data_IF_040501923980
#
_entry.id   IF_040501923980
#
_cell.length_a   1.000
_cell.length_b   1.000
_cell.length_c   1.000
_cell.angle_alpha   90.00
_cell.angle_beta   90.00
_cell.angle_gamma   90.00
#
_symmetry.space_group_name_H-M   'P 1'
#
loop_
_entity.id
_entity.type
_entity.pdbx_description
1 polymer ?
#
# COMPACT_ATOMS: atom_id res chain seq x y z
N UNK A 1 41.20 -29.35 -0.75
CA UNK A 1 40.73 -28.34 -0.54
C UNK A 1 41.73 -28.09 -2.28
N UNK A 2 42.56 -27.33 -1.74
CA UNK A 2 43.60 -27.23 -3.85
C UNK A 2 42.84 -27.29 -4.75
N UNK A 3 42.65 -29.38 -4.56
CA UNK A 3 42.23 -29.58 -5.89
C UNK A 3 41.11 -29.33 -6.38
N UNK A 4 39.86 -29.29 -4.81
CA UNK A 4 38.78 -29.10 -5.53
C UNK A 4 38.79 -27.72 -6.57
N UNK A 5 39.38 -26.40 -5.70
CA UNK A 5 39.28 -25.08 -6.33
C UNK A 5 40.14 -25.50 -7.89
N UNK A 6 41.09 -26.11 -8.09
CA UNK A 6 41.43 -25.83 -9.16
C UNK A 6 40.80 -26.91 -10.37
N UNK A 7 39.63 -27.92 -9.89
CA UNK A 7 38.80 -28.87 -10.82
C UNK A 7 37.22 -27.66 -11.13
N UNK A 8 37.07 -26.58 -10.18
CA UNK A 8 36.04 -25.80 -9.93
C UNK A 8 36.32 -24.42 -11.12
N UNK A 9 37.76 -24.29 -10.94
CA UNK A 9 38.21 -23.18 -12.17
C UNK A 9 37.87 -23.59 -13.26
N UNK A 10 38.48 -25.02 -13.55
CA UNK A 10 38.75 -25.58 -14.87
C UNK A 10 37.48 -26.21 -15.42
N UNK A 11 36.50 -26.78 -14.48
CA UNK A 11 35.01 -27.04 -14.61
C UNK A 11 34.63 -25.92 -15.65
N UNK A 12 34.77 -24.73 -14.78
CA UNK A 12 33.76 -23.26 -15.43
C UNK A 12 34.41 -22.83 -16.59
N UNK A 13 35.76 -23.25 -16.77
CA UNK A 13 36.40 -22.21 -17.80
C UNK A 13 36.72 -23.12 -18.97
N UNK A 14 36.06 -24.57 -19.62
CA UNK A 14 35.71 -25.03 -20.28
C UNK A 14 34.30 -24.78 -21.06
N UNK A 15 33.47 -24.92 -19.96
CA UNK A 15 32.10 -24.27 -20.67
C UNK A 15 31.37 -23.21 -20.25
N UNK A 16 32.05 -22.10 -20.38
CA UNK A 16 31.50 -20.74 -19.91
C UNK A 16 30.27 -20.34 -20.35
N UNK A 17 30.06 -20.53 -21.53
CA UNK A 17 29.02 -20.45 -22.04
C UNK A 17 27.34 -21.00 -21.38
N UNK A 18 27.54 -22.28 -20.96
CA UNK A 18 26.67 -23.15 -20.23
C UNK A 18 26.30 -22.86 -18.45
N UNK A 19 27.37 -22.54 -18.03
CA UNK A 19 27.60 -21.54 -16.70
C UNK A 19 26.95 -20.43 -16.63
N UNK A 20 27.25 -19.51 -17.96
CA UNK A 20 26.68 -19.03 -17.67
C UNK A 20 25.40 -18.70 -18.28
N UNK A 21 24.84 -19.18 -18.92
CA UNK A 21 23.33 -19.30 -19.44
C UNK A 21 22.64 -19.89 -18.26
N UNK A 22 22.93 -20.75 -17.06
CA UNK A 22 22.62 -21.37 -16.42
C UNK A 22 22.57 -20.02 -14.86
N UNK A 23 24.07 -19.39 -14.85
CA UNK A 23 23.87 -18.19 -13.77
C UNK A 23 22.62 -17.18 -14.41
N UNK A 24 22.41 -16.91 -15.68
CA UNK A 24 21.17 -15.65 -15.99
C UNK A 24 19.80 -16.35 -15.69
N UNK A 25 19.95 -17.59 -15.97
CA UNK A 25 18.39 -18.54 -16.20
C UNK A 25 17.99 -18.19 -14.57
N UNK A 26 19.18 -18.73 -13.40
CA UNK A 26 19.09 -18.37 -12.64
C UNK A 26 18.67 -17.25 -10.97
N UNK A 27 19.48 -16.32 -11.68
CA UNK A 27 19.06 -14.72 -11.51
C UNK A 27 17.88 -14.31 -11.74
N UNK A 28 17.38 -14.41 -13.24
CA UNK A 28 15.98 -13.87 -14.26
C UNK A 28 15.13 -15.00 -12.75
N UNK A 29 15.22 -15.91 -12.45
CA UNK A 29 14.29 -16.96 -11.20
C UNK A 29 14.28 -15.84 -10.39
N UNK A 30 15.18 -16.17 -9.63
CA UNK A 30 14.99 -15.31 -8.32
C UNK A 30 14.65 -14.21 -8.51
N UNK A 31 14.90 -13.09 -9.51
CA UNK A 31 14.32 -11.82 -9.47
C UNK A 31 12.57 -12.22 -9.48
N UNK A 32 12.32 -13.22 -10.42
CA UNK A 32 10.63 -13.23 -10.52
C UNK A 32 10.12 -13.74 -9.16
N UNK A 33 11.09 -14.63 -8.30
CA UNK A 33 10.37 -15.34 -6.48
C UNK A 33 9.95 -13.75 -6.04
N UNK A 34 11.36 -13.13 -6.14
CA UNK A 34 11.31 -11.56 -5.64
C UNK A 34 10.04 -10.63 -5.63
N UNK A 35 10.21 -10.73 -6.71
CA UNK A 35 8.96 -9.96 -7.48
C UNK A 35 7.55 -10.40 -7.43
N UNK A 36 7.39 -11.63 -7.48
CA UNK A 36 5.89 -12.60 -6.59
C UNK A 36 5.67 -12.46 -4.92
N UNK A 37 6.76 -12.00 -4.66
CA UNK A 37 6.80 -12.49 -3.09
C UNK A 37 5.86 -10.92 -2.74
N UNK A 38 7.49 -9.81 -3.57
CA UNK A 38 6.63 -8.24 -3.34
C UNK A 38 4.96 -8.00 -3.54
N UNK A 39 4.74 -8.84 -4.98
CA UNK A 39 3.38 -8.97 -5.09
C UNK A 39 2.37 -9.18 -4.08
N UNK A 40 2.53 -10.26 -3.38
CA UNK A 40 1.38 -10.82 -2.55
C UNK A 40 1.45 -10.38 -0.87
N UNK A 41 2.64 -10.07 -0.74
CA UNK A 41 3.16 -8.94 0.50
C UNK A 41 2.44 -7.74 0.77
N UNK A 42 2.74 -7.17 -0.76
CA UNK A 42 1.95 -5.68 -0.97
C UNK A 42 0.13 -6.17 -1.55
N UNK A 43 0.35 -7.39 -1.82
CA UNK A 43 -1.61 -7.62 -1.91
C UNK A 43 -1.66 -8.02 -0.72
N UNK A 44 -1.70 -8.69 0.36
CA UNK A 44 -1.99 -9.38 1.77
C UNK A 44 -2.07 -7.99 2.04
N UNK A 45 -1.31 -6.93 2.55
CA UNK A 45 -2.06 -5.27 2.81
C UNK A 45 -2.61 -4.82 1.91
N UNK A 46 -3.76 -5.15 0.62
CA UNK A 46 -4.38 -4.47 0.13
C UNK A 46 -5.71 -5.22 -0.08
N UNK A 47 -5.35 -6.46 0.05
CA UNK A 47 -6.89 -7.30 0.20
C UNK A 47 -7.60 -6.92 1.60
N UNK A 48 -6.51 -5.91 2.81
CA UNK A 48 -6.97 -5.41 3.94
C UNK A 48 -7.63 -3.94 3.59
N UNK A 49 -7.31 -3.91 2.52
CA UNK A 49 -7.41 -2.14 1.95
C UNK A 49 -8.81 -2.01 2.39
N UNK A 50 -8.95 -0.69 2.97
CA UNK A 50 -10.31 0.47 3.14
C UNK A 50 -11.37 -0.36 2.16
N UNK A 51 -11.28 -0.22 0.73
CA UNK A 51 -11.70 -0.66 0.22
C UNK A 51 -12.50 -2.12 -0.60
N UNK A 52 -11.77 -2.91 -0.55
CA UNK A 52 -11.94 -4.38 0.11
C UNK A 52 -12.97 -5.14 0.41
N UNK A 53 -13.62 -3.98 1.51
CA UNK A 53 -15.23 -4.70 2.20
C UNK A 53 -16.35 -4.16 1.70
N UNK A 54 -16.19 -3.55 0.38
CA UNK A 54 -17.21 -3.61 -0.21
C UNK A 54 -16.87 -3.82 -1.65
N UNK A 55 -16.78 -4.77 -1.96
CA UNK A 55 -16.60 -5.42 -2.96
C UNK A 55 -17.97 -5.70 -3.35
N UNK A 56 -18.17 -5.28 -5.10
CA UNK A 56 -18.89 -5.50 -5.52
C UNK A 56 -19.98 -3.74 -5.23
N UNK A 57 -19.57 -3.03 -4.65
CA UNK A 57 -20.30 -2.06 -4.28
C UNK A 57 -19.27 -0.74 -5.56
N UNK A 58 -20.28 -0.40 -6.29
CA UNK A 58 -20.01 1.19 -6.60
C UNK A 58 -19.23 2.78 -5.91
N UNK A 59 -18.36 2.77 -6.49
CA UNK A 59 -18.10 3.87 -5.70
C UNK A 59 -17.64 5.58 -6.89
N UNK A 60 -19.12 6.17 -6.26
CA UNK A 60 -18.61 7.54 -7.03
C UNK A 60 -18.30 8.91 -6.22
N UNK A 61 -17.55 9.73 -6.40
CA UNK A 61 -16.98 10.66 -5.95
C UNK A 61 -17.95 11.80 -5.92
N UNK A 62 -18.27 12.48 -4.72
CA UNK A 62 -19.09 13.57 -5.52
C UNK A 62 -18.37 15.14 -5.69
N UNK A 63 -18.20 16.07 -5.97
CA UNK A 63 -17.36 17.16 -6.28
C UNK A 63 -18.23 18.14 -6.54
N UNK A 64 -18.03 19.67 -6.10
CA UNK A 64 -18.49 20.67 -6.41
C UNK A 64 -17.79 21.41 -7.35
N UNK A 65 -18.29 22.10 -8.41
CA UNK A 65 -18.13 23.17 -9.40
C UNK A 65 -17.58 24.70 -9.08
N UNK A 66 -17.49 25.19 -8.12
CA UNK A 66 -17.62 26.03 -7.10
C UNK A 66 -16.18 26.35 -7.57
N UNK A 67 -15.64 26.93 -8.66
CA UNK A 67 -14.50 27.54 -9.27
C UNK A 67 -14.65 28.87 -9.78
N UNK A 68 -13.82 29.54 -9.50
CA UNK A 68 -13.25 31.37 -10.20
C UNK A 68 -14.19 31.99 -9.43
N UNK A 69 -15.33 32.73 -10.72
CA UNK A 69 -16.24 33.57 -10.61
C UNK A 69 -17.64 32.97 -9.25
N UNK A 70 -17.89 31.69 -9.86
CA UNK A 70 -18.56 30.95 -8.89
C UNK A 70 -18.78 30.58 -7.75
N UNK A 71 -17.25 30.55 -7.08
CA UNK A 71 -16.83 30.31 -5.85
C UNK A 71 -17.32 32.21 -5.06
N UNK A 72 -16.71 32.94 -5.78
CA UNK A 72 -17.11 34.64 -5.35
C UNK A 72 -18.49 34.53 -5.33
N UNK A 73 -19.11 34.13 -5.61
CA UNK A 73 -20.52 34.35 -6.07
C UNK A 73 -21.50 33.53 -4.91
N UNK A 74 -20.67 32.18 -4.63
CA UNK A 74 -21.05 31.48 -3.77
C UNK A 74 -20.96 32.37 -2.08
N UNK A 75 -20.10 32.94 -2.04
CA UNK A 75 -19.68 33.52 -0.83
C UNK A 75 -20.61 34.75 -0.66
N UNK A 76 -20.81 35.58 -1.59
CA UNK A 76 -21.42 36.68 -1.68
C UNK A 76 -22.95 36.39 -1.01
N UNK A 77 -23.59 35.13 -1.54
CA UNK A 77 -24.60 35.17 -1.35
C UNK A 77 -24.92 34.28 -0.27
N UNK A 78 -26.06 34.71 0.67
CA UNK A 78 -26.45 34.44 2.27
C UNK A 78 -27.21 33.39 2.19
N UNK A 79 -27.94 33.40 0.92
CA UNK A 79 -29.16 32.18 0.15
C UNK A 79 -27.96 30.47 0.07
N UNK A 80 -27.01 30.89 -0.33
CA UNK A 80 -26.00 29.58 -0.81
C UNK A 80 -25.56 28.77 0.16
N UNK A 81 -25.80 29.06 1.58
CA UNK A 81 -25.70 28.26 2.97
C UNK A 81 -26.70 27.59 2.72
N UNK A 82 -27.67 28.07 3.20
CA UNK A 82 -29.01 27.27 3.03
C UNK A 82 -29.10 26.09 1.68
N UNK A 83 -29.14 26.45 1.03
CA UNK A 83 -29.00 25.14 -0.16
C UNK A 83 -28.01 24.45 0.01
N UNK A 84 -26.69 24.55 0.26
CA UNK A 84 -25.66 23.86 0.52
C UNK A 84 -25.77 23.10 1.61
N UNK A 85 -26.26 23.32 2.82
CA UNK A 85 -26.95 22.92 3.91
C UNK A 85 -27.71 21.71 4.07
N UNK A 86 -28.54 22.13 3.16
CA UNK A 86 -30.21 21.43 2.95
C UNK A 86 -29.85 20.04 1.70
N UNK A 87 -28.94 21.00 0.83
CA UNK A 87 -27.89 19.44 -0.09
C UNK A 87 -26.94 18.66 0.83
N UNK A 88 -26.42 19.12 1.63
CA UNK A 88 -25.88 17.67 2.53
C UNK A 88 -26.51 17.60 3.60
N UNK A 89 -27.75 17.57 4.11
CA UNK A 89 -28.30 16.83 5.03
C UNK A 89 -29.22 15.84 4.17
N UNK A 90 -29.75 15.83 3.07
CA UNK A 90 -30.04 15.22 2.16
C UNK A 90 -29.44 13.95 1.46
N UNK A 91 -27.98 14.03 1.46
CA UNK A 91 -27.08 12.98 0.59
C UNK A 91 -26.90 12.53 1.71
N UNK A 92 -26.47 13.05 3.29
CA UNK A 92 -25.50 12.27 4.30
C UNK A 92 -27.08 11.32 5.13
N UNK A 93 -28.28 11.94 4.57
CA UNK A 93 -29.53 10.78 5.25
C UNK A 93 -30.21 9.89 4.10
N UNK A 94 -29.52 9.86 3.14
CA UNK A 94 -30.44 9.41 2.15
C UNK A 94 -30.50 7.63 2.42
N UNK A 95 -31.40 7.41 1.90
CA UNK A 95 -31.74 5.64 1.66
C UNK A 95 -31.49 5.39 0.60
N UNK A 96 -30.93 5.98 -0.88
CA UNK A 96 -30.66 5.17 -2.11
C UNK A 96 -29.34 4.68 -1.99
N UNK A 97 -28.19 5.28 -1.13
CA UNK A 97 -27.09 5.43 -1.19
C UNK A 97 -26.47 5.93 0.22
N UNK A 98 -25.14 5.26 0.30
CA UNK A 98 -24.42 5.57 2.01
C UNK A 98 -24.01 6.44 1.20
N UNK A 99 -23.77 7.96 2.09
CA UNK A 99 -23.01 8.62 1.76
C UNK A 99 -21.89 9.01 3.15
N UNK A 100 -20.08 9.12 2.51
CA UNK A 100 -19.57 9.05 3.49
C UNK A 100 -18.49 10.22 2.93
N UNK A 101 -18.68 11.36 3.95
CA UNK A 101 -17.92 12.35 3.57
C UNK A 101 -16.25 12.30 4.62
N UNK A 102 -15.26 12.78 4.12
CA UNK A 102 -13.90 13.14 4.43
C UNK A 102 -12.93 13.73 3.83
N UNK A 103 -12.99 15.18 4.73
CA UNK A 103 -12.72 16.17 4.27
C UNK A 103 -10.73 15.99 4.86
N UNK A 104 -9.62 16.64 4.19
CA UNK A 104 -8.43 16.93 4.37
C UNK A 104 -7.90 18.27 4.52
N UNK A 105 -9.06 19.07 5.75
CA UNK A 105 -8.36 20.30 5.72
C UNK A 105 -7.83 20.43 6.78
N UNK A 106 -6.08 20.79 7.05
CA UNK A 106 -5.48 20.94 8.33
C UNK A 106 -6.19 22.37 9.09
N UNK A 107 -5.79 21.87 10.65
CA UNK A 107 -6.25 23.13 11.30
C UNK A 107 -5.08 24.06 12.17
N UNK A 108 -5.53 25.11 12.50
CA UNK A 108 -3.73 26.12 12.89
C UNK A 108 -4.33 25.92 14.56
N UNK A 109 -2.85 24.80 15.22
CA UNK A 109 -3.07 24.48 16.65
C UNK A 109 -2.41 25.63 17.21
N UNK A 110 -2.71 26.93 18.63
CA UNK A 110 -2.20 27.14 19.33
C UNK A 110 -1.23 26.38 20.69
N UNK A 111 0.09 26.56 20.69
CA UNK A 111 1.53 26.34 21.51
C UNK A 111 1.40 24.38 21.13
N UNK A 112 1.14 24.07 20.01
CA UNK A 112 1.47 22.94 19.39
C UNK A 112 2.54 21.93 20.29
N UNK A 113 2.35 21.00 20.97
CA UNK A 113 3.57 20.45 21.62
C UNK A 113 4.08 18.97 21.10
N UNK A 114 3.50 19.05 19.55
CA UNK A 114 4.42 17.71 18.37
C UNK A 114 5.27 18.22 17.87
N UNK A 115 5.96 16.88 17.25
CA UNK A 115 6.75 17.48 16.17
C UNK A 115 6.09 17.98 14.81
N UNK A 116 7.19 18.19 13.77
CA UNK A 116 7.21 18.41 12.44
C UNK A 116 6.55 17.57 11.88
N UNK A 117 6.32 16.28 12.22
CA UNK A 117 6.14 15.18 11.16
C UNK A 117 4.35 15.43 11.66
N UNK A 118 3.85 16.03 12.28
CA UNK A 118 2.39 16.19 12.23
C UNK A 118 1.82 17.30 11.70
N UNK A 119 2.87 18.59 10.64
CA UNK A 119 2.96 19.20 10.56
C UNK A 119 2.41 18.94 8.78
N UNK A 120 1.64 20.04 8.48
CA UNK A 120 1.30 20.36 7.17
C UNK A 120 2.03 20.40 5.94
N UNK A 121 2.26 19.13 5.13
CA UNK A 121 3.46 19.50 4.20
C UNK A 121 4.19 18.64 4.19
N UNK A 122 4.91 18.20 5.63
CA UNK A 122 6.10 17.47 6.10
C UNK A 122 6.17 16.14 4.93
N UNK A 123 5.14 15.20 4.36
CA UNK A 123 5.44 14.42 3.68
C UNK A 123 5.92 15.05 2.25
N UNK A 124 5.71 16.01 2.06
CA UNK A 124 6.56 16.76 0.89
C UNK A 124 7.84 17.19 1.04
N UNK A 125 8.26 16.78 2.44
CA UNK A 125 10.00 17.82 2.65
C UNK A 125 9.71 18.98 3.07
N UNK A 126 8.41 19.72 2.86
CA UNK A 126 8.35 21.23 3.23
C UNK A 126 7.31 21.32 4.17
N UNK A 127 7.65 20.68 5.60
CA UNK A 127 6.07 21.32 6.70
C UNK A 127 6.11 23.06 6.78
N UNK A 128 4.79 23.38 6.35
CA UNK A 128 4.62 24.58 6.12
C UNK A 128 4.84 25.35 7.58
N UNK A 129 5.22 26.68 7.26
CA UNK A 129 5.61 27.65 8.66
C UNK A 129 3.90 27.73 9.61
N UNK A 130 4.39 28.14 10.83
CA UNK A 130 2.98 28.64 11.84
C UNK A 130 2.48 29.84 11.02
N UNK A 131 1.58 30.32 11.44
CA UNK A 131 1.02 31.36 10.88
C UNK A 131 0.74 32.61 12.28
N UNK A 132 0.32 33.68 12.24
CA UNK A 132 -0.37 34.28 13.42
C UNK A 132 -1.58 35.48 12.30
N UNK A 133 -3.14 35.08 12.39
CA UNK A 133 -3.60 35.83 12.50
C UNK A 133 -4.07 37.36 12.44
N UNK A 134 -2.81 37.98 13.41
CA UNK A 134 -2.98 39.71 13.18
C UNK A 134 -1.23 39.22 13.53
N UNK A 135 -0.54 40.31 13.57
CA UNK A 135 0.81 40.55 14.48
C UNK A 135 0.76 40.78 15.93
N UNK A 136 1.41 40.38 16.80
CA UNK A 136 1.34 40.28 18.06
C UNK A 136 -0.03 39.20 19.05
N UNK A 137 -0.32 38.73 17.89
CA UNK A 137 -1.43 37.02 18.12
C UNK A 137 -0.72 36.14 18.65
N UNK A 138 -1.25 35.22 19.65
CA UNK A 138 -0.59 33.73 19.22
C UNK A 138 -0.58 33.03 18.36
N UNK A 139 0.94 32.87 17.74
CA UNK A 139 0.98 31.78 16.34
C UNK A 139 0.04 30.25 16.79
N UNK A 140 -0.04 30.00 15.17
CA UNK A 140 -0.31 28.72 14.91
C UNK A 140 -0.06 27.76 14.23
N UNK A 141 0.10 26.86 14.61
CA UNK A 141 1.14 25.59 13.73
C UNK A 141 -0.11 25.10 12.89
N UNK A 142 0.50 24.61 11.53
CA UNK A 142 -0.64 24.16 10.65
C UNK A 142 -0.48 22.24 10.55
N UNK A 143 -1.39 21.83 11.37
CA UNK A 143 -1.37 20.70 12.34
C UNK A 143 -2.46 19.98 10.72
N UNK A 144 -1.91 18.82 11.11
CA UNK A 144 -2.92 17.74 9.81
C UNK A 144 -4.10 17.34 10.76
N UNK A 145 -5.02 17.32 9.79
CA UNK A 145 -6.06 17.13 10.23
C UNK A 145 -6.85 16.79 8.86
N UNK A 146 -8.22 15.58 9.77
CA UNK A 146 -9.12 15.13 8.75
C UNK A 146 -10.77 15.27 9.83
N UNK A 147 -11.45 15.76 8.85
CA UNK A 147 -12.86 15.99 9.41
C UNK A 147 -13.67 14.42 8.77
N UNK A 148 -14.62 14.03 9.82
CA UNK A 148 -15.41 12.70 9.24
C UNK A 148 -16.68 13.41 9.77
N UNK A 149 -17.45 12.25 8.62
CA UNK A 149 -19.24 12.42 9.01
C UNK A 149 -19.11 11.41 9.88
N UNK A 150 -20.52 11.62 10.47
CA UNK A 150 -21.11 10.16 11.08
C UNK A 150 -21.29 8.75 10.34
N UNK A 151 -21.91 8.67 9.33
CA UNK A 151 -21.88 7.31 8.27
C UNK A 151 -20.29 7.21 7.79
N UNK A 152 -19.21 7.38 8.04
CA UNK A 152 -17.87 7.16 8.20
C UNK A 152 -17.61 6.53 9.59
N UNK A 153 -17.53 7.23 10.91
CA UNK A 153 -17.56 6.97 11.43
C UNK A 153 -18.56 5.10 12.11
N UNK A 154 -19.78 5.09 11.95
CA UNK A 154 -20.70 4.10 12.13
C UNK A 154 -20.42 3.18 10.86
N UNK A 155 -19.92 3.17 9.91
CA UNK A 155 -19.50 2.26 8.88
C UNK A 155 -18.06 2.12 9.22
N UNK A 156 -17.24 2.08 10.22
CA UNK A 156 -16.21 1.35 10.19
C UNK A 156 -16.14 1.47 11.48
N UNK A 157 -15.30 0.20 12.06
CA UNK A 157 -15.02 -0.07 13.85
C UNK A 157 -13.79 0.21 14.04
N UNK A 158 -14.08 1.46 14.17
CA UNK A 158 -12.99 2.65 14.64
C UNK A 158 -12.75 2.37 16.23
N UNK A 159 -11.29 2.33 16.33
CA UNK A 159 -11.34 1.75 18.07
C UNK A 159 -10.48 2.34 18.66
N UNK A 160 -10.52 2.80 19.77
CA UNK A 160 -9.34 3.64 20.38
C UNK A 160 -8.70 2.45 21.05
N UNK A 161 -7.49 3.29 21.51
CA UNK A 161 -6.72 2.97 22.74
C UNK A 161 -6.40 3.35 23.81
N UNK A 162 -6.97 4.53 24.31
CA UNK A 162 -7.21 5.52 25.07
C UNK A 162 -8.79 6.39 24.62
N UNK A 163 -9.79 6.57 25.70
CA UNK A 163 -10.68 7.14 25.57
C UNK A 163 -11.64 6.95 24.40
N UNK A 164 -12.80 7.52 24.24
CA UNK A 164 -14.03 6.61 23.34
C UNK A 164 -13.66 7.48 21.85
N UNK A 165 -14.76 6.57 21.14
CA UNK A 165 -14.92 7.23 19.57
C UNK A 165 -16.22 8.30 19.89
N UNK A 166 -16.19 9.24 18.55
CA UNK A 166 -17.58 9.90 18.48
C UNK A 166 -18.77 9.10 18.74
N UNK A 167 -19.79 9.97 19.45
CA UNK A 167 -21.16 9.46 19.64
C UNK A 167 -22.28 10.18 18.57
N UNK A 168 -23.03 10.60 18.39
CA UNK A 168 -24.20 11.04 17.25
C UNK A 168 -24.27 12.70 18.03
N UNK A 169 -24.18 12.69 19.12
CA UNK A 169 -24.56 14.00 19.65
C UNK A 169 -23.24 14.99 19.52
N UNK A 170 -21.78 14.76 19.19
CA UNK A 170 -20.59 15.32 18.94
C UNK A 170 -20.16 15.91 17.72
N UNK A 171 -21.23 15.20 16.72
CA UNK A 171 -21.52 15.75 15.48
C UNK A 171 -22.16 17.20 15.60
N UNK A 172 -22.79 17.52 16.27
CA UNK A 172 -24.22 18.85 16.36
C UNK A 172 -23.06 19.49 17.48
N UNK A 173 -22.76 20.64 16.28
CA UNK A 173 -22.01 21.85 16.68
C UNK A 173 -22.42 23.04 17.37
N UNK A 174 -22.46 23.25 18.66
CA UNK A 174 -23.23 24.44 19.77
C UNK A 174 -22.14 26.18 19.56
N UNK A 175 -22.57 26.29 19.62
CA UNK A 175 -21.54 27.61 19.84
C UNK A 175 -21.05 27.56 20.76
N UNK A 176 -19.78 27.80 21.24
CA UNK A 176 -19.33 28.14 22.87
C UNK A 176 -19.33 26.59 23.69
N UNK A 177 -19.25 25.48 23.15
CA UNK A 177 -19.05 24.19 23.81
C UNK A 177 -17.23 23.72 23.17
N UNK A 178 -16.82 22.87 23.97
CA UNK A 178 -15.99 22.45 23.87
C UNK A 178 -15.72 21.43 22.26
N UNK A 179 -15.46 21.16 21.04
CA UNK A 179 -15.67 20.13 19.81
C UNK A 179 -14.87 19.05 20.65
N UNK A 180 -15.29 18.14 20.37
CA UNK A 180 -14.79 16.57 20.75
C UNK A 180 -13.65 16.55 19.93
N UNK A 181 -12.84 16.34 20.12
CA UNK A 181 -11.42 15.71 19.25
C UNK A 181 -11.07 14.42 19.57
N UNK A 182 -10.44 13.61 18.30
CA UNK A 182 -9.91 12.75 18.34
C UNK A 182 -8.85 12.33 17.69
N UNK A 183 -7.23 11.78 18.33
CA UNK A 183 -6.40 11.94 17.90
C UNK A 183 -5.43 10.69 17.34
N UNK A 184 -4.86 10.52 15.90
CA UNK A 184 -3.92 9.17 15.97
C UNK A 184 -3.06 8.83 16.72
N UNK A 185 -2.45 7.90 16.26
CA UNK A 185 -2.33 7.33 17.73
C UNK A 185 -0.62 7.43 17.89
N UNK A 186 0.19 8.11 17.11
CA UNK A 186 0.98 9.17 17.13
C UNK A 186 1.05 10.04 18.58
N UNK A 187 0.03 10.41 18.90
CA UNK A 187 -0.11 11.58 18.98
C UNK A 187 -0.41 11.24 20.57
N UNK A 188 0.05 10.20 21.33
CA UNK A 188 -0.22 9.11 22.40
C UNK A 188 1.19 10.00 23.58
N UNK A 189 1.99 10.10 22.96
CA UNK A 189 3.27 10.52 23.72
C UNK A 189 2.95 12.44 24.28
N UNK A 190 2.37 12.91 23.28
CA UNK A 190 1.81 14.11 23.65
C UNK A 190 0.74 15.01 24.17
N UNK A 191 -0.17 14.07 24.10
CA UNK A 191 -1.39 14.68 24.74
C UNK A 191 -2.08 13.48 25.16
N UNK A 192 -2.76 13.54 25.92
CA UNK A 192 -4.03 12.64 27.16
C UNK A 192 -5.64 13.52 26.55
N UNK A 193 -6.27 11.77 26.71
CA UNK A 193 -7.42 12.26 27.13
C UNK A 193 -8.36 13.17 27.76
N UNK A 194 -9.01 14.25 27.93
CA UNK A 194 -9.12 15.40 28.91
C UNK A 194 -8.63 16.66 28.11
N UNK A 195 -7.35 16.35 27.81
CA UNK A 195 -6.59 17.78 27.41
C UNK A 195 -7.96 18.84 26.30
N UNK A 196 -6.77 19.79 26.75
CA UNK A 196 -8.23 20.84 25.85
C UNK A 196 -6.42 21.35 24.73
N UNK A 197 -7.47 21.96 23.64
CA UNK A 197 -6.06 22.51 22.55
C UNK A 197 -7.39 23.34 22.06
N UNK A 198 -6.70 24.76 21.89
CA UNK A 198 -7.01 25.95 21.20
C UNK A 198 -6.62 26.06 19.76
N UNK A 199 -7.50 25.99 18.73
CA UNK A 199 -7.62 25.98 17.43
C UNK A 199 -8.41 27.03 16.49
N UNK A 200 -7.51 27.20 15.41
CA UNK A 200 -7.91 27.87 14.16
C UNK A 200 -8.62 26.80 12.84
N UNK A 201 -9.74 27.15 12.87
CA UNK A 201 -10.39 25.93 11.94
C UNK A 201 -11.20 26.73 10.66
N UNK A 202 -11.14 27.13 9.81
CA UNK A 202 -12.03 27.50 8.63
C UNK A 202 -11.94 29.28 9.23
N UNK A 203 -11.06 29.69 9.66
CA UNK A 203 -10.74 31.31 9.98
C UNK A 203 -11.83 31.34 11.64
N UNK A 204 -12.56 30.54 12.40
CA UNK A 204 -13.15 30.37 13.37
C UNK A 204 -11.94 29.90 14.60
N UNK A 205 -11.94 30.63 15.34
CA UNK A 205 -11.32 29.91 16.60
C UNK A 205 -12.19 29.46 17.65
N UNK A 206 -11.81 28.17 17.87
CA UNK A 206 -12.26 26.72 18.31
C UNK A 206 -11.45 26.10 19.45
N UNK A 207 -12.37 25.95 20.74
CA UNK A 207 -11.76 25.54 21.89
C UNK A 207 -12.11 24.29 21.57
N UNK A 208 -11.17 22.94 21.54
CA UNK A 208 -11.37 21.38 21.23
C UNK A 208 -10.39 20.71 23.00
N UNK A 209 -11.43 19.69 23.33
CA UNK A 209 -11.14 18.46 24.22
C UNK A 209 -10.74 17.09 23.33
N UNK A 210 -9.83 16.31 24.48
CA UNK A 210 -9.59 15.17 23.77
C UNK A 210 -10.00 14.16 24.12
N UNK A 211 -11.57 13.55 23.32
CA UNK A 211 -11.97 12.35 23.67
C UNK A 211 -11.50 10.80 23.40
N UNK A 212 -10.69 11.01 22.31
CA UNK A 212 -10.38 9.42 22.18
C UNK A 212 -8.77 9.76 21.76
N UNK A 213 -8.15 8.65 21.98
CA UNK A 213 -7.12 8.52 21.20
C UNK A 213 -6.74 7.11 20.16
N UNK A 214 -7.25 7.03 19.00
CA UNK A 214 -7.12 5.89 17.89
C UNK A 214 -5.74 4.41 17.95
N UNK A 215 -6.64 3.65 17.59
CA UNK A 215 -5.30 2.81 18.34
C UNK A 215 -4.28 2.76 16.66
N UNK A 216 -3.22 2.39 16.62
CA UNK A 216 -1.93 2.08 15.38
C UNK A 216 -2.62 1.43 14.57
N UNK A 217 -2.73 1.91 13.35
CA UNK A 217 -2.79 2.10 11.75
C UNK A 217 -4.29 2.24 11.47
N UNK A 218 -4.97 3.07 12.05
CA UNK A 218 -6.18 3.22 12.51
C UNK A 218 -6.87 3.87 10.52
N UNK A 219 -7.31 3.90 9.74
CA UNK A 219 -7.97 3.99 8.28
C UNK A 219 -8.86 4.50 8.16
N UNK A 220 -9.34 5.59 7.14
CA UNK A 220 -10.31 6.12 6.55
C UNK A 220 -10.48 6.50 5.13
N UNK A 221 -11.39 6.35 4.81
CA UNK A 221 -11.77 6.70 3.17
C UNK A 221 -11.37 7.78 3.08
N UNK A 222 -10.12 8.24 2.08
CA UNK A 222 -9.95 9.59 1.39
C UNK A 222 -10.70 9.69 0.19
N UNK A 223 -11.05 10.20 -0.21
CA UNK A 223 -10.90 10.58 -1.55
C UNK A 223 -9.68 10.41 -2.21
N UNK A 224 -9.21 9.25 -3.38
CA UNK A 224 -8.04 9.14 -4.10
C UNK A 224 -6.94 9.06 -3.57
N UNK A 225 -7.28 8.17 -1.92
CA UNK A 225 -5.85 8.11 -1.38
C UNK A 225 -7.15 5.99 -1.18
N UNK A 226 -6.20 5.18 -1.60
CA UNK A 226 -6.68 3.85 -1.06
C UNK A 226 -6.18 3.14 0.59
N UNK A 227 -5.51 4.23 1.51
CA UNK A 227 -4.53 3.61 2.24
C UNK A 227 -4.28 4.66 3.14
N UNK A 228 -5.62 5.33 3.60
CA UNK A 228 -4.87 6.63 4.17
C UNK A 228 -4.92 6.01 5.50
N UNK A 229 -3.89 6.59 6.14
CA UNK A 229 -3.41 5.92 7.91
C UNK A 229 -3.61 7.55 8.80
N UNK A 230 -4.35 7.03 9.79
CA UNK A 230 -4.75 8.44 10.36
C UNK A 230 -3.88 8.67 11.90
N UNK A 231 -2.99 8.17 11.68
CA UNK A 231 -1.77 8.22 13.11
C UNK A 231 -1.42 9.43 13.38
N UNK A 232 -1.06 9.96 12.21
CA UNK A 232 -0.64 11.44 12.48
C UNK A 232 -1.71 13.01 12.44
N UNK A 233 -2.70 12.22 12.36
CA UNK A 233 -3.43 13.63 12.20
C UNK A 233 -4.64 13.64 13.31
N UNK A 234 -5.26 14.74 13.60
CA UNK A 234 -6.18 14.97 14.38
C UNK A 234 -7.29 14.79 13.95
N UNK A 235 -7.94 14.24 14.08
CA UNK A 235 -9.70 14.10 14.00
C UNK A 235 -10.97 14.67 14.38
N UNK A 236 -11.81 15.55 13.33
CA UNK A 236 -12.48 16.22 14.05
C UNK A 236 -13.97 15.90 13.61
N UNK A 237 -15.09 16.12 14.12
CA UNK A 237 -16.06 15.72 13.57
C UNK A 237 -16.58 16.61 12.38
N UNK A 238 -17.23 16.01 11.36
CA UNK A 238 -17.94 17.07 10.03
C UNK A 238 -19.37 17.42 10.81
N UNK A 239 -18.70 18.38 11.20
CA UNK A 239 -20.41 19.46 12.03
C UNK A 239 -21.57 19.34 11.06
N UNK A 240 -22.66 19.12 11.86
CA UNK A 240 -23.97 19.56 11.65
C UNK A 240 -24.58 20.35 12.54
N UNK A 241 -24.64 22.16 11.72
CA UNK A 241 -24.65 23.56 12.54
C UNK A 241 -25.96 23.54 12.04
N UNK A 242 -26.82 23.66 13.03
CA UNK A 242 -28.46 23.97 12.80
C UNK A 242 -28.24 25.63 13.11
N UNK A 243 -27.65 26.43 13.72
CA UNK A 243 -27.92 27.63 14.38
C UNK A 243 -27.56 28.32 12.90
N UNK A 244 -28.03 29.95 12.95
CA UNK A 244 -28.21 30.77 11.70
C UNK A 244 -26.95 31.86 12.33
N UNK A 245 -26.14 31.74 11.26
CA UNK A 245 -24.80 32.76 11.47
C UNK A 245 -25.71 34.15 11.94
N UNK A 246 -24.75 34.93 12.87
CA UNK A 246 -25.56 35.89 13.16
C UNK A 246 -24.31 36.64 12.85
N UNK A 247 -23.29 36.43 12.41
CA UNK A 247 -22.42 37.89 11.62
C UNK A 247 -21.69 36.97 10.45
N UNK A 248 -20.68 37.91 9.75
CA UNK A 248 -19.76 37.82 8.53
C UNK A 248 -18.62 36.79 8.50
N UNK A 249 -18.53 36.40 9.85
CA UNK A 249 -17.64 35.76 10.09
C UNK A 249 -17.79 34.04 10.36
N UNK A 250 -19.21 34.08 11.19
CA UNK A 250 -20.00 33.30 11.26
C UNK A 250 -20.55 32.46 9.88
N UNK A 251 -21.08 33.02 8.86
CA UNK A 251 -21.62 32.61 7.64
C UNK A 251 -20.39 32.25 6.69
N UNK A 252 -19.30 33.06 7.18
CA UNK A 252 -18.24 32.33 5.89
C UNK A 252 -17.67 30.91 6.88
N UNK A 253 -17.33 30.75 8.00
CA UNK A 253 -17.44 29.51 8.21
C UNK A 253 -18.14 28.27 7.98
N UNK A 254 -19.47 29.00 8.11
CA UNK A 254 -20.77 27.68 7.62
C UNK A 254 -20.46 27.51 6.40
N UNK A 255 -20.20 28.32 5.37
CA UNK A 255 -20.28 28.09 4.15
C UNK A 255 -18.79 27.73 3.85
N UNK A 256 -17.85 27.72 4.59
CA UNK A 256 -17.00 27.01 4.19
C UNK A 256 -16.26 25.68 4.57
N UNK A 257 -17.54 25.01 5.97
CA UNK A 257 -17.32 24.19 6.67
C UNK A 257 -18.29 22.94 5.42
N UNK A 258 -19.52 23.47 5.17
CA UNK A 258 -20.54 22.78 4.26
C UNK A 258 -20.30 22.48 2.62
N UNK A 259 -19.33 23.74 2.24
CA UNK A 259 -18.56 22.91 1.03
C UNK A 259 -17.75 21.98 1.47
N UNK A 260 -16.68 21.90 2.09
CA UNK A 260 -16.05 20.74 2.24
C UNK A 260 -17.10 19.73 2.28
N UNK A 261 -18.03 19.61 3.35
CA UNK A 261 -18.86 18.54 3.42
C UNK A 261 -20.18 17.97 2.44
N UNK A 262 -19.81 18.50 1.51
CA UNK A 262 -20.64 18.00 0.05
C UNK A 262 -19.50 17.41 -0.86
N UNK A 263 -18.57 17.36 -0.34
CA UNK A 263 -17.27 16.93 -1.57
C UNK A 263 -17.17 15.49 -0.45
N UNK A 264 -18.04 15.03 -1.13
CA UNK A 264 -18.06 13.28 -0.56
C UNK A 264 -17.61 12.17 -1.30
N UNK A 265 -18.03 10.79 -0.91
CA UNK A 265 -18.36 9.58 -1.39
C UNK A 265 -19.91 9.03 -1.53
N UNK A 266 -20.61 8.46 -2.40
CA UNK A 266 -21.41 7.34 -2.70
C UNK A 266 -21.09 5.81 -3.23
N UNK A 267 -21.41 5.35 -1.54
CA UNK A 267 -21.48 3.79 -1.59
C UNK A 267 -22.39 3.48 -2.25
N UNK A 268 -23.00 2.53 -3.44
CA UNK A 268 -24.12 2.29 -3.83
C UNK A 268 -24.00 0.57 -4.24
N UNK A 269 -25.06 -0.08 -4.94
CA UNK A 269 -25.11 -0.68 -5.91
C UNK A 269 -25.75 -0.49 -7.55
N UNK A 270 -26.50 0.38 -6.89
CA UNK A 270 -26.92 1.57 -8.65
C UNK A 270 -25.50 1.79 -9.62
N UNK A 271 -25.88 1.47 -10.66
CA UNK A 271 -24.95 2.58 -11.65
C UNK A 271 -25.27 3.91 -11.94
N UNK A 272 -24.28 4.56 -12.64
CA UNK A 272 -23.70 5.89 -12.71
C UNK A 272 -24.82 6.41 -12.83
N UNK A 273 -25.64 6.15 -14.27
CA UNK A 273 -27.33 6.74 -14.51
C UNK A 273 -28.18 7.03 -13.49
N UNK A 274 -28.17 5.87 -12.43
CA UNK A 274 -29.15 5.78 -11.78
C UNK A 274 -28.68 6.44 -10.62
N UNK A 275 -27.62 6.90 -9.99
CA UNK A 275 -26.94 7.45 -9.16
C UNK A 275 -27.20 9.32 -9.53
N UNK A 276 -26.76 9.11 -10.38
CA UNK A 276 -26.83 10.84 -11.17
C UNK A 276 -28.50 11.31 -10.94
N UNK A 277 -29.43 10.31 -11.63
CA UNK A 277 -31.13 10.64 -11.37
C UNK A 277 -31.15 10.75 -9.84
N UNK A 278 -30.82 10.46 -8.75
CA UNK A 278 -31.21 10.49 -7.58
C UNK A 278 -30.49 11.55 -6.96
N UNK A 279 -29.52 11.61 -7.27
CA UNK A 279 -28.67 13.46 -6.93
C UNK A 279 -29.01 14.36 -7.47
N UNK A 280 -29.34 14.44 -8.86
CA UNK A 280 -30.39 15.20 -9.64
C UNK A 280 -31.42 15.55 -9.25
N UNK A 281 -32.01 14.75 -8.38
CA UNK A 281 -33.61 15.03 -7.41
C UNK A 281 -33.42 15.80 -6.45
N UNK A 282 -32.60 15.13 -5.68
CA UNK A 282 -31.94 15.98 -4.49
C UNK A 282 -31.57 17.28 -4.98
N UNK A 283 -30.61 17.72 -5.60
CA UNK A 283 -30.02 18.67 -6.12
C UNK A 283 -31.34 19.41 -6.76
N UNK A 284 -32.38 18.91 -7.47
CA UNK A 284 -33.46 20.03 -7.44
C UNK A 284 -33.98 20.43 -6.55
N UNK A 285 -34.44 19.52 -6.02
CA UNK A 285 -35.52 19.98 -4.58
C UNK A 285 -34.84 20.70 -3.99
N UNK A 286 -33.21 21.23 -3.69
CA UNK A 286 -32.87 21.72 -2.45
C UNK A 286 -32.34 23.10 -3.49
N UNK A 287 -32.29 23.58 -4.79
CA UNK A 287 -31.83 24.21 -5.67
C UNK A 287 -30.44 24.57 -5.67
N UNK A 288 -29.33 23.23 -5.40
CA UNK A 288 -28.19 23.37 -5.49
C UNK A 288 -27.85 22.57 -6.59
N UNK A 289 -27.20 22.97 -7.15
CA UNK A 289 -26.33 22.62 -8.96
C UNK A 289 -25.48 22.76 -9.14
N UNK A 290 -24.77 23.19 -8.28
CA UNK A 290 -22.61 22.90 -8.54
C UNK A 290 -22.60 22.24 -8.57
N UNK A 291 -22.56 21.07 -8.66
CA UNK A 291 -21.69 19.85 -8.43
C UNK A 291 -22.00 18.81 -10.00
N UNK A 292 -20.57 17.85 -9.33
CA UNK A 292 -20.48 16.71 -10.92
C UNK A 292 -19.92 14.90 -9.97
N UNK A 293 -20.43 14.30 -10.40
CA UNK A 293 -20.32 12.85 -10.00
C UNK A 293 -19.49 12.32 -10.69
N UNK A 294 -18.66 12.21 -10.10
CA UNK A 294 -17.06 11.36 -11.22
C UNK A 294 -17.05 10.05 -10.33
N UNK A 295 -17.48 8.64 -11.08
CA UNK A 295 -17.39 7.96 -11.13
C UNK A 295 -15.52 7.38 -11.78
N UNK A 296 -14.86 6.30 -10.95
CA UNK A 296 -14.39 5.50 -11.55
C UNK A 296 -15.50 4.65 -12.02
N UNK A 297 -15.41 4.75 -13.44
CA UNK A 297 -16.02 3.31 -14.08
C UNK A 297 -15.78 2.48 -13.18
N UNK A 298 -16.19 1.47 -12.48
CA UNK A 298 -16.67 0.40 -11.71
C UNK A 298 -15.56 -0.51 -12.68
N UNK A 299 -15.89 -0.61 -14.22
CA UNK A 299 -14.93 -1.61 -15.34
C UNK A 299 -13.74 -1.21 -15.48
N UNK A 300 -13.05 0.27 -14.89
CA UNK A 300 -11.93 0.36 -15.39
C UNK A 300 -10.75 0.03 -13.66
N UNK A 301 -11.32 0.22 -12.35
CA UNK A 301 -10.69 -0.29 -11.66
C UNK A 301 -10.86 -1.69 -11.90
N UNK A 302 -12.14 -2.35 -11.78
CA UNK A 302 -12.36 -4.21 -12.12
C UNK A 302 -11.36 -4.41 -13.07
N UNK A 303 -11.26 -3.78 -14.03
CA UNK A 303 -10.08 -4.13 -15.06
C UNK A 303 -8.87 -4.18 -14.54
N UNK A 304 -8.71 -2.99 -13.93
CA UNK A 304 -7.13 -3.02 -13.27
C UNK A 304 -7.02 -4.31 -12.74
N UNK A 305 -7.76 -4.63 -11.18
CA UNK A 305 -7.86 -5.74 -10.58
C UNK A 305 -7.36 -6.58 -11.42
N UNK A 306 -8.11 -7.04 -12.30
CA UNK A 306 -8.41 -8.37 -13.22
C UNK A 306 -7.33 -8.27 -13.81
N UNK A 307 -6.51 -7.42 -14.62
CA UNK A 307 -5.43 -7.20 -15.38
C UNK A 307 -4.31 -7.46 -14.24
N UNK A 308 -4.17 -6.92 -12.79
CA UNK A 308 -3.29 -7.25 -12.23
C UNK A 308 -3.46 -8.71 -11.69
N UNK A 309 -4.51 -9.64 -11.56
CA UNK A 309 -4.67 -10.53 -11.39
C UNK A 309 -4.28 -11.26 -12.35
N UNK A 310 -4.37 -11.02 -13.43
CA UNK A 310 -3.77 -11.79 -14.57
C UNK A 310 -2.38 -11.62 -15.35
N UNK A 311 -1.89 -10.35 -14.60
CA UNK A 311 -0.62 -10.38 -14.62
C UNK A 311 0.47 -11.22 -13.36
N UNK A 312 -0.31 -11.37 -12.33
CA UNK A 312 0.40 -12.16 -11.05
C UNK A 312 0.37 -13.61 -11.87
N UNK A 313 -0.73 -13.80 -12.04
CA UNK A 313 -0.96 -15.31 -12.85
C UNK A 313 0.15 -15.98 -13.81
N UNK A 314 0.29 -14.89 -14.91
CA UNK A 314 1.53 -14.75 -16.05
C UNK A 314 2.58 -14.83 -15.58
N UNK A 315 2.79 -14.28 -14.12
CA UNK A 315 4.02 -14.14 -13.51
C UNK A 315 4.74 -15.60 -13.20
N UNK A 316 3.45 -15.95 -12.18
CA UNK A 316 3.59 -17.42 -11.60
C UNK A 316 4.24 -18.60 -12.65
N UNK A 317 3.23 -18.71 -13.95
CA UNK A 317 3.39 -18.78 -14.79
C UNK A 317 4.78 -19.15 -15.70
N UNK A 318 5.61 -18.09 -15.70
CA UNK A 318 6.72 -17.71 -15.92
C UNK A 318 7.96 -18.49 -15.35
N UNK A 319 7.33 -17.96 -13.99
CA UNK A 319 8.34 -18.28 -12.67
C UNK A 319 8.61 -20.05 -12.64
N UNK A 320 7.24 -20.56 -13.10
CA UNK A 320 7.68 -22.39 -13.01
C UNK A 320 7.96 -22.51 -14.20
N UNK A 321 7.65 -21.98 -15.60
CA UNK A 321 8.19 -22.55 -16.53
C UNK A 321 10.06 -22.18 -16.32
N UNK A 322 10.41 -21.06 -16.20
CA UNK A 322 11.91 -21.02 -15.81
C UNK A 322 12.51 -21.75 -14.84
N UNK A 323 11.52 -22.11 -13.63
CA UNK A 323 11.92 -23.17 -12.99
C UNK A 323 12.62 -24.55 -13.08
N UNK A 324 11.56 -24.93 -13.95
CA UNK A 324 11.91 -25.95 -14.77
C UNK A 324 12.97 -26.29 -15.70
N UNK A 325 13.23 -25.22 -16.77
CA UNK A 325 14.24 -24.79 -17.82
C UNK A 325 15.96 -24.59 -16.84
N UNK A 326 15.20 -24.58 -15.53
CA UNK A 326 16.55 -24.18 -14.16
C UNK A 326 17.23 -25.57 -14.16
N UNK A 327 16.12 -26.66 -13.89
CA UNK A 327 16.45 -27.91 -13.56
C UNK A 327 16.98 -29.08 -15.08
N UNK A 328 16.28 -28.74 -16.09
CA UNK A 328 16.72 -28.93 -17.00
C UNK A 328 18.23 -28.60 -17.22
N UNK A 329 18.34 -27.10 -17.61
CA UNK A 329 19.72 -27.07 -17.85
C UNK A 329 20.74 -27.19 -16.95
N UNK A 330 20.84 -26.96 -15.56
CA UNK A 330 21.81 -27.90 -14.72
C UNK A 330 21.59 -29.30 -15.08
N UNK A 331 20.81 -29.97 -14.76
CA UNK A 331 20.74 -31.53 -15.28
C UNK A 331 21.55 -31.64 -16.97
N UNK A 332 21.77 -31.36 -17.73
CA UNK A 332 21.93 -31.12 -19.46
C UNK A 332 23.49 -30.65 -19.01
N UNK A 333 23.88 -29.63 -17.96
CA UNK A 333 25.39 -29.37 -18.07
C UNK A 333 26.04 -30.59 -17.08
N UNK A 334 25.71 -30.76 -16.10
CA UNK A 334 26.35 -32.14 -15.31
C UNK A 334 26.02 -33.25 -16.33
N UNK A 335 25.58 -33.91 -17.34
CA UNK A 335 25.42 -34.86 -18.18
C UNK A 335 26.65 -34.44 -19.04
N UNK A 336 26.45 -33.62 -19.54
CA UNK A 336 27.21 -33.44 -21.29
C UNK A 336 28.85 -33.08 -20.30
N UNK A 337 28.91 -32.79 -19.06
CA UNK A 337 30.52 -32.02 -18.21
C UNK A 337 30.93 -34.21 -17.98
N UNK A 338 29.99 -35.15 -18.02
CA UNK A 338 29.97 -36.23 -17.40
C UNK A 338 30.87 -37.11 -18.55
N UNK A 339 30.12 -36.89 -19.72
CA UNK A 339 30.47 -37.42 -21.31
C UNK A 339 32.52 -36.62 -21.58
N UNK A 340 31.70 -35.43 -21.57
CA UNK A 340 33.56 -34.56 -21.78
C UNK A 340 34.92 -34.91 -20.48
N UNK A 341 34.52 -35.19 -19.62
CA UNK A 341 35.49 -35.41 -18.57
C UNK A 341 35.73 -37.09 -18.17
N UNK A 342 34.95 -38.16 -18.60
CA UNK A 342 35.24 -39.16 -18.10
C UNK A 342 35.88 -40.15 -17.88
N UNK A 343 36.96 -39.99 -18.52
CA UNK A 343 38.06 -40.37 -18.42
C UNK A 343 38.31 -39.90 -17.71
N UNK A 344 38.48 -38.80 -16.98
CA UNK A 344 39.38 -38.04 -16.08
C UNK A 344 38.71 -38.72 -14.89
N UNK A 345 37.22 -38.71 -14.32
CA UNK A 345 36.95 -39.64 -13.86
C UNK A 345 36.53 -40.78 -13.52
N UNK A 346 37.06 -41.70 -14.48
CA UNK A 346 37.59 -42.82 -14.43
C UNK A 346 38.74 -43.18 -13.86
N UNK A 347 39.58 -42.19 -13.98
CA UNK A 347 41.15 -42.43 -13.76
C UNK A 347 41.04 -42.16 -11.70
N UNK A 348 40.18 -40.94 -11.21
CA UNK A 348 39.40 -40.74 -10.20
C UNK A 348 39.80 -41.78 -9.68
N UNK A 349 38.83 -42.58 -10.21
CA UNK A 349 37.83 -43.90 -9.59
C UNK A 349 38.97 -44.73 -8.88
N UNK A 350 39.80 -45.56 -10.26
CA UNK A 350 40.44 -46.68 -10.45
C UNK A 350 41.85 -46.10 -9.08
N UNK A 351 42.37 -44.50 -8.93
CA UNK A 351 43.10 -44.28 -7.96
C UNK A 351 42.70 -44.20 -6.64
N UNK A 352 41.40 -44.63 -6.69
CA UNK A 352 40.48 -44.92 -5.24
C UNK A 352 39.81 -44.10 -4.66
N UNK A 353 39.50 -43.04 -5.82
CA UNK A 353 38.04 -41.81 -5.31
C UNK A 353 36.79 -42.87 -5.38
N UNK A 354 35.88 -42.45 -4.38
CA UNK A 354 34.43 -42.99 -4.11
C UNK A 354 33.35 -42.33 -5.01
N UNK A 355 32.35 -42.75 -6.02
CA UNK A 355 31.36 -41.67 -6.81
C UNK A 355 30.72 -40.96 -5.84
N UNK A 356 30.40 -40.67 -4.47
CA UNK A 356 29.97 -39.61 -3.85
C UNK A 356 31.08 -37.74 -3.92
N UNK A 357 32.67 -38.73 -3.98
CA UNK A 357 33.45 -37.41 -3.92
C UNK A 357 33.31 -37.03 -5.21
N UNK A 358 32.61 -37.66 -6.49
CA UNK A 358 32.58 -36.68 -7.76
C UNK A 358 31.06 -36.09 -7.72
N UNK A 359 30.38 -36.69 -7.23
CA UNK A 359 29.05 -36.05 -6.64
C UNK A 359 29.02 -34.72 -6.15
N UNK A 360 30.05 -34.76 -5.08
CA UNK A 360 30.62 -33.73 -4.28
C UNK A 360 30.71 -32.46 -5.17
N UNK A 361 31.54 -32.70 -6.34
CA UNK A 361 32.57 -32.01 -6.96
C UNK A 361 31.46 -30.91 -7.85
N UNK A 362 30.46 -31.97 -7.96
CA UNK A 362 29.28 -31.38 -9.19
C UNK A 362 28.36 -30.23 -8.34
N UNK A 363 28.11 -31.23 -6.86
CA UNK A 363 27.30 -30.62 -6.12
C UNK A 363 27.84 -29.15 -5.86
N UNK A 364 29.28 -29.16 -5.29
CA UNK A 364 29.88 -27.84 -5.10
C UNK A 364 29.85 -26.71 -6.35
N UNK A 365 29.95 -26.79 -7.91
CA UNK A 365 30.39 -26.66 -8.52
C UNK A 365 29.02 -25.20 -9.02
N UNK A 366 27.29 -26.05 -8.82
CA UNK A 366 26.09 -25.94 -8.95
C UNK A 366 26.15 -24.63 -7.55
N UNK A 367 26.08 -24.87 -6.36
CA UNK A 367 25.90 -24.28 -5.57
C UNK A 367 26.89 -23.03 -5.79
N UNK A 368 28.27 -22.95 -6.00
CA UNK A 368 28.70 -21.42 -5.99
C UNK A 368 27.77 -20.96 -7.17
N UNK A 369 27.36 -21.55 -8.34
CA UNK A 369 26.72 -20.68 -9.24
C UNK A 369 25.49 -20.29 -8.85
N UNK A 370 24.50 -20.70 -8.04
CA UNK A 370 23.50 -20.39 -7.43
C UNK A 370 24.13 -19.32 -6.08
N UNK A 371 25.08 -19.41 -5.22
CA UNK A 371 25.60 -18.50 -4.07
C UNK A 371 25.74 -16.85 -5.02
N UNK A 372 26.30 -17.60 -6.35
CA UNK A 372 26.72 -16.16 -6.67
C UNK A 372 25.36 -15.62 -7.34
N UNK A 373 24.55 -16.45 -7.82
CA UNK A 373 23.03 -15.47 -8.44
C UNK A 373 22.24 -14.70 -7.06
N UNK A 374 22.28 -15.36 -5.67
CA UNK A 374 22.05 -15.26 -4.73
C UNK A 374 22.64 -14.10 -4.56
N UNK A 375 23.59 -13.97 -4.42
CA UNK A 375 24.25 -12.60 -3.92
C UNK A 375 24.11 -11.51 -4.95
N UNK A 376 24.14 -11.78 -6.45
CA UNK A 376 23.47 -11.09 -7.04
C UNK A 376 22.15 -9.97 -7.13
N UNK A 377 21.34 -11.26 -6.62
CA UNK A 377 19.58 -10.72 -6.47
C UNK A 377 19.13 -9.78 -4.88
N UNK A 378 20.28 -10.41 -3.93
CA UNK A 378 19.93 -9.86 -2.62
C UNK A 378 20.83 -8.17 -2.84
N UNK A 379 21.99 -8.07 -3.42
CA UNK A 379 22.38 -6.86 -3.66
C UNK A 379 21.60 -5.70 -4.44
N UNK A 380 20.75 -6.59 -5.24
CA UNK A 380 19.91 -5.44 -5.82
C UNK A 380 18.33 -5.16 -5.09
N UNK A 381 18.09 -6.02 -4.27
CA UNK A 381 16.88 -6.32 -3.55
C UNK A 381 16.75 -4.86 -2.23
N UNK A 382 18.12 -4.97 -1.87
CA UNK A 382 18.49 -4.08 -1.00
C UNK A 382 18.54 -2.52 -1.51
N UNK A 383 18.54 -2.02 -2.78
CA UNK A 383 17.82 -0.78 -3.83
C UNK A 383 16.37 -0.61 -3.63
N UNK A 384 15.85 -1.75 -3.57
CA UNK A 384 14.15 -1.80 -3.44
C UNK A 384 13.79 -1.23 -1.56
N UNK A 385 14.51 -1.94 -0.80
CA UNK A 385 13.75 -1.79 0.46
C UNK A 385 14.21 -2.85 1.66
N UNK A 386 14.42 -2.93 2.80
CA UNK A 386 14.10 -3.72 4.18
C UNK A 386 12.97 -4.83 3.87
N UNK A 387 13.64 -6.33 3.15
CA UNK A 387 12.71 -7.29 3.49
C UNK A 387 13.03 -8.51 4.72
N UNK A 388 11.23 -8.87 5.00
CA UNK A 388 10.92 -9.62 5.99
C UNK A 388 12.11 -11.06 6.15
N UNK A 389 12.59 -11.59 7.18
CA UNK A 389 13.13 -12.61 7.50
C UNK A 389 12.69 -14.00 6.55
N UNK A 390 11.43 -13.99 6.34
CA UNK A 390 10.73 -15.07 5.54
C UNK A 390 10.74 -15.26 4.03
N UNK A 391 11.19 -14.00 3.49
CA UNK A 391 11.22 -13.34 2.10
C UNK A 391 13.12 -14.54 1.76
N UNK A 392 13.86 -14.49 2.58
CA UNK A 392 15.25 -14.69 2.52
C UNK A 392 14.66 -16.60 2.52
N UNK A 393 14.27 -16.97 3.52
CA UNK A 393 14.11 -18.50 3.73
C UNK A 393 13.03 -19.13 2.27
N UNK A 394 12.81 -18.54 1.71
CA UNK A 394 11.90 -19.07 0.87
C UNK A 394 12.60 -18.94 -0.78
N UNK A 395 13.70 -18.06 -1.09
CA UNK A 395 14.81 -18.19 -1.49
C UNK A 395 15.79 -19.32 -1.44
N UNK A 396 16.19 -19.47 -0.38
CA UNK A 396 16.74 -20.66 0.03
C UNK A 396 16.29 -21.91 -0.18
N UNK A 397 14.75 -22.12 0.07
CA UNK A 397 14.47 -23.42 0.12
C UNK A 397 14.13 -23.68 -1.55
N UNK A 398 13.87 -22.33 -2.44
CA UNK A 398 14.28 -22.78 -4.08
C UNK A 398 15.43 -23.17 -4.69
N UNK A 399 15.98 -22.59 -3.81
CA UNK A 399 17.62 -22.85 -4.25
C UNK A 399 17.77 -24.36 -3.82
N UNK A 400 17.51 -24.67 -2.71
CA UNK A 400 18.11 -26.50 -2.82
C UNK A 400 16.98 -27.11 -3.12
N UNK A 401 15.80 -26.48 -3.65
CA UNK A 401 14.89 -27.96 -4.58
C UNK A 401 15.63 -28.06 -6.11
N UNK A 402 16.00 -26.68 -6.22
CA UNK A 402 16.74 -26.97 -7.73
C UNK A 402 17.94 -27.89 -7.83
N UNK A 403 18.68 -27.23 -6.65
CA UNK A 403 20.13 -28.53 -6.51
C UNK A 403 19.84 -29.73 -6.60
N UNK A 404 18.78 -29.82 -5.59
CA UNK A 404 18.28 -31.55 -5.71
C UNK A 404 17.63 -32.22 -6.87
N UNK A 405 16.93 -31.52 -7.49
CA UNK A 405 16.13 -32.13 -8.48
C UNK A 405 16.79 -31.89 -9.81
N UNK A 406 17.93 -30.75 -9.96
CA UNK A 406 18.71 -30.87 -11.26
C UNK A 406 20.34 -31.84 -10.81
N UNK A 407 20.19 -32.31 -9.99
CA UNK A 407 21.39 -33.40 -9.92
C UNK A 407 20.80 -34.85 -9.86
N UNK A 408 19.64 -35.37 -9.46
CA UNK A 408 19.02 -36.49 -9.66
C UNK A 408 19.19 -37.13 -11.06
N UNK A 409 19.20 -36.55 -12.55
CA UNK A 409 19.61 -37.17 -13.45
C UNK A 409 20.81 -37.68 -13.88
N UNK A 410 21.50 -36.71 -12.58
CA UNK A 410 22.96 -37.32 -12.81
C UNK A 410 23.63 -38.05 -11.91
N UNK A 411 22.76 -38.36 -10.92
CA UNK A 411 23.31 -39.20 -10.40
C UNK A 411 22.82 -41.02 -10.31
N UNK A 412 22.06 -40.68 -11.53
CA UNK A 412 21.21 -41.85 -11.60
C UNK A 412 22.02 -42.75 -12.77
N UNK A 413 22.78 -41.40 -13.92
CA UNK A 413 23.51 -41.64 -14.83
C UNK A 413 25.00 -41.98 -14.06
N UNK A 414 25.49 -41.55 -13.02
CA UNK A 414 26.45 -42.16 -12.59
C UNK A 414 26.51 -43.65 -12.15
N UNK A 415 25.29 -43.70 -11.19
CA UNK A 415 25.11 -44.95 -10.53
C UNK A 415 24.85 -46.32 -11.69
N UNK A 416 24.88 -46.17 -13.01
CA UNK A 416 24.59 -46.81 -13.87
C UNK A 416 25.38 -47.00 -14.85
N UNK A 417 26.79 -46.52 -14.42
CA UNK A 417 27.69 -46.47 -15.45
C UNK A 417 28.64 -47.50 -15.08
N UNK A 418 28.73 -48.57 -15.73
CA UNK A 418 30.08 -49.90 -15.92
C UNK A 418 31.23 -49.11 -15.81
N UNK A 419 32.23 -49.06 -14.91
CA UNK A 419 33.59 -48.37 -15.16
C UNK A 419 34.36 -49.14 -15.78
N UNK A 420 33.95 -50.36 -16.05
CA UNK A 420 35.08 -51.32 -16.74
C UNK A 420 34.50 -51.44 -18.00
N UNK A 421 34.17 -51.30 -18.55
CA UNK A 421 32.98 -50.66 -19.88
C UNK A 421 33.35 -49.17 -20.37
N UNK A 422 33.71 -48.29 -19.99
CA UNK A 422 33.85 -47.18 -19.88
C UNK A 422 35.40 -46.99 -20.12
N UNK A 423 36.25 -47.94 -19.61
CA UNK A 423 37.60 -47.88 -20.23
C UNK A 423 38.06 -48.59 -21.59
N UNK A 424 37.02 -50.24 -21.67
CA UNK A 424 37.68 -50.70 -22.48
C UNK A 424 36.92 -50.40 -24.19
N UNK A 425 35.89 -48.70 -23.82
CA UNK A 425 34.87 -48.73 -25.22
C UNK A 425 35.57 -48.26 -25.99
N UNK A 426 37.01 -48.03 -26.58
CA UNK A 426 37.93 -47.34 -26.97
C UNK A 426 39.49 -47.73 -27.58
N UNK A 427 39.44 -49.10 -27.91
CA UNK A 427 40.56 -49.47 -28.92
C UNK A 427 39.81 -49.02 -30.20
#
# INVERSE_FOLDING_TARGET
MRTLLIELKESLLKKKMLSLLILLQTCLLFALISALYLSFYKIDTKTKSFYAQYEGKNIYKLSDQLFDEKEVEFFSNPNALLKVKNFYHTLLNSKDFLYLNTTLQHIGVQNFKGQSIFLQGYEKGDPRPPYQKKEGLPSFDRVKSIQINDNVLSTFNVKTQKGRVFNKEDFLFKKGTKIPIMLGAEYQSFYNVGDTIYFDYLNQELEGMIVGILQKNTSFPVNGDSEFYADRYVILPEFIMEEVPQNAEALSFQQKHYLHAINGQIFTNKDMISVQKVVNAISQKVSFDDYIIIGANTIGISLMFTMMKQNIQLMFLFTAVIFIFCIISISLSLIMKWDTNIKKYAIHLISGATVPQILLYAFTEILCIICLSLTLIFSFMQLVGEMPISYYFTLLGVSLIIIVLGMIPFSFKLNQSNIVKILKKKE
#
